data_IF_347952769936
#
_entry.id   IF_347952769936
#
_cell.length_a   1.000
_cell.length_b   1.000
_cell.length_c   1.000
_cell.angle_alpha   90.00
_cell.angle_beta   90.00
_cell.angle_gamma   90.00
#
_symmetry.space_group_name_H-M   'P 1'
#
loop_
_entity.id
_entity.type
_entity.pdbx_description
1 polymer ?
#
# COMPACT_ATOMS: atom_id res chain seq x y z
N UNK A 1 12.54 7.93 -12.58
CA UNK A 1 11.37 7.88 -13.34
C UNK A 1 11.07 7.14 -12.71
N UNK A 2 9.25 7.19 -12.96
CA UNK A 2 7.81 6.56 -12.42
C UNK A 2 6.74 5.52 -13.02
N UNK A 3 7.14 4.12 -12.94
CA UNK A 3 6.21 3.37 -13.19
C UNK A 3 5.01 2.92 -13.08
N UNK A 4 4.04 3.14 -13.45
CA UNK A 4 2.39 2.88 -12.28
C UNK A 4 2.07 1.56 -13.49
N UNK A 5 1.50 0.29 -12.97
CA UNK A 5 0.83 -0.74 -13.46
C UNK A 5 -0.62 -0.89 -12.80
N UNK A 6 -1.46 -0.82 -13.43
CA UNK A 6 -3.07 -1.24 -13.20
C UNK A 6 -3.54 -2.06 -14.06
N UNK A 7 -3.76 -3.59 -13.84
CA UNK A 7 -3.36 -3.87 -12.41
C UNK A 7 -2.43 -4.93 -12.31
N UNK A 8 -1.31 -5.54 -11.87
CA UNK A 8 -0.81 -7.20 -11.79
C UNK A 8 -1.35 -8.43 -12.66
N UNK A 9 -2.25 -8.67 -12.21
CA UNK A 9 -2.90 -9.63 -13.00
C UNK A 9 -3.50 -9.86 -14.06
N UNK A 10 -3.24 -8.57 -14.87
CA UNK A 10 -3.22 -8.25 -16.33
C UNK A 10 -2.19 -8.67 -17.37
N UNK A 11 -1.26 -8.89 -16.62
CA UNK A 11 0.46 -8.74 -17.41
C UNK A 11 0.35 -10.39 -17.82
N UNK A 12 0.26 -10.56 -18.85
CA UNK A 12 0.14 -12.01 -19.85
C UNK A 12 1.87 -12.35 -19.57
N UNK A 13 1.57 -13.47 -18.75
CA UNK A 13 2.92 -14.66 -18.43
C UNK A 13 2.06 -15.76 -18.89
N UNK A 14 3.63 -16.80 -19.60
CA UNK A 14 3.01 -17.80 -20.40
C UNK A 14 2.01 -19.03 -19.61
N UNK A 15 1.22 -19.16 -20.70
CA UNK A 15 0.11 -19.99 -20.62
C UNK A 15 0.43 -21.44 -19.70
N UNK A 16 1.19 -21.80 -19.94
CA UNK A 16 1.67 -23.04 -19.34
C UNK A 16 1.92 -23.35 -17.48
N UNK A 17 2.39 -22.04 -16.97
CA UNK A 17 2.86 -21.68 -15.52
C UNK A 17 1.71 -21.09 -14.79
N UNK A 18 0.42 -21.09 -14.71
CA UNK A 18 -0.71 -20.20 -14.39
C UNK A 18 -0.68 -20.34 -12.95
N UNK A 19 -0.44 -21.11 -12.22
CA UNK A 19 0.19 -20.99 -10.75
C UNK A 19 1.33 -20.38 -10.17
N UNK A 20 2.03 -19.93 -10.66
CA UNK A 20 3.41 -19.26 -10.24
C UNK A 20 3.11 -17.75 -11.22
N UNK A 21 2.37 -17.08 -12.15
CA UNK A 21 2.64 -16.25 -12.48
C UNK A 21 2.35 -14.78 -12.17
N UNK A 22 1.75 -14.70 -10.79
CA UNK A 22 2.12 -13.72 -9.87
C UNK A 22 3.68 -13.45 -9.49
N UNK A 23 4.51 -14.37 -9.00
CA UNK A 23 5.63 -14.49 -8.80
C UNK A 23 6.67 -13.74 -9.34
N UNK A 24 6.54 -14.81 -11.01
CA UNK A 24 7.42 -14.40 -11.48
C UNK A 24 7.42 -12.73 -12.51
N UNK A 25 6.15 -12.59 -12.51
CA UNK A 25 5.99 -11.11 -12.66
C UNK A 25 6.29 -10.27 -11.61
N UNK A 26 6.25 -10.24 -10.51
CA UNK A 26 6.84 -9.09 -9.07
C UNK A 26 8.36 -9.37 -8.60
N UNK A 27 9.02 -10.96 -9.33
CA UNK A 27 10.34 -11.24 -9.65
C UNK A 27 10.95 -10.20 -10.85
N UNK A 28 10.13 -9.75 -11.92
CA UNK A 28 10.79 -9.52 -12.86
C UNK A 28 10.46 -7.84 -13.09
N UNK A 29 9.39 -7.40 -12.33
CA UNK A 29 9.21 -6.05 -11.93
C UNK A 29 10.26 -5.43 -10.93
N UNK A 30 10.58 -6.14 -9.84
CA UNK A 30 11.30 -5.80 -9.25
C UNK A 30 13.04 -6.02 -9.54
N UNK A 31 13.50 -6.60 -10.12
CA UNK A 31 14.81 -6.85 -11.42
C UNK A 31 14.97 -6.00 -12.30
N UNK A 32 13.42 -5.19 -13.01
CA UNK A 32 13.99 -4.21 -13.93
C UNK A 32 13.40 -2.71 -13.11
N UNK A 33 13.07 -2.94 -11.56
CA UNK A 33 13.38 -1.78 -11.22
C UNK A 33 14.50 -1.54 -10.32
N UNK A 34 15.41 -2.37 -9.87
CA UNK A 34 17.02 -2.54 -9.52
C UNK A 34 17.75 -1.91 -10.91
N UNK A 35 17.23 -2.51 -11.72
CA UNK A 35 18.44 -2.71 -13.43
C UNK A 35 18.11 -1.22 -13.92
N UNK A 36 17.14 -0.42 -13.85
CA UNK A 36 16.63 0.96 -14.60
C UNK A 36 16.59 2.00 -13.80
N UNK A 37 17.14 1.59 -11.96
CA UNK A 37 17.02 2.63 -11.11
C UNK A 37 15.53 3.35 -11.01
N UNK A 38 14.31 2.81 -11.39
CA UNK A 38 13.56 3.25 -11.13
C UNK A 38 12.05 2.37 -10.22
N UNK A 39 11.19 3.53 -9.59
CA UNK A 39 10.48 3.30 -8.94
C UNK A 39 9.01 2.98 -9.21
N UNK A 40 8.93 1.20 -8.94
CA UNK A 40 7.45 0.83 -9.96
C UNK A 40 6.68 0.58 -9.01
N UNK A 41 5.05 1.26 -9.22
CA UNK A 41 4.44 0.82 -8.43
C UNK A 41 3.27 0.24 -9.30
N UNK A 42 2.92 -1.04 -8.89
CA UNK A 42 1.71 -2.12 -9.08
C UNK A 42 0.58 -1.92 -7.95
N UNK A 43 -0.67 -2.34 -9.14
CA UNK A 43 -1.55 -2.55 -8.15
C UNK A 43 -2.09 -3.66 -7.85
N UNK A 44 -2.31 -4.71 -7.04
CA UNK A 44 -2.59 -5.93 -6.59
C UNK A 44 -3.84 -5.70 -6.31
N UNK A 45 -5.26 -6.73 -6.97
CA UNK A 45 -6.18 -7.05 -6.48
C UNK A 45 -6.17 -7.86 -5.09
N UNK A 46 -7.16 -8.00 -4.34
CA UNK A 46 -7.45 -8.51 -2.84
C UNK A 46 -8.24 -9.76 -2.64
N UNK A 47 -7.86 -10.93 -1.83
CA UNK A 47 -8.63 -12.12 -2.42
C UNK A 47 -9.94 -11.94 -1.97
N UNK A 48 -11.12 -12.30 -2.64
CA UNK A 48 -12.70 -11.73 -2.05
C UNK A 48 -12.64 -12.31 -0.54
N UNK A 49 -11.78 -12.89 0.08
CA UNK A 49 -11.87 -13.44 1.43
C UNK A 49 -11.90 -12.17 2.66
N UNK A 50 -11.38 -10.95 1.85
CA UNK A 50 -11.47 -9.70 3.21
C UNK A 50 -12.98 -9.49 3.13
N UNK A 51 -13.98 -10.03 1.97
CA UNK A 51 -15.41 -9.44 2.26
C UNK A 51 -16.09 -10.29 2.73
N UNK A 52 -15.62 -11.23 3.53
CA UNK A 52 -16.59 -12.37 4.68
C UNK A 52 -16.06 -12.42 5.97
N UNK A 53 -14.71 -11.44 6.57
CA UNK A 53 -14.84 -11.23 7.76
C UNK A 53 -15.51 -9.91 8.52
N UNK A 54 -15.55 -9.96 9.57
CA UNK A 54 -16.50 -9.11 10.20
C UNK A 54 -15.74 -7.93 10.58
N UNK A 55 -14.31 -8.09 10.46
CA UNK A 55 -13.26 -6.43 10.50
C UNK A 55 -12.68 -6.93 8.96
N UNK A 56 -13.26 -5.86 7.92
CA UNK A 56 -12.89 -5.64 6.33
C UNK A 56 -11.44 -5.20 6.45
N UNK A 57 -10.83 -4.80 7.42
CA UNK A 57 -9.66 -4.27 6.63
C UNK A 57 -8.43 -5.24 6.40
N UNK A 58 -8.19 -4.93 5.04
CA UNK A 58 -6.88 -5.42 4.48
C UNK A 58 -5.96 -5.94 5.72
N UNK A 59 -5.26 -7.03 5.10
CA UNK A 59 -3.55 -7.88 5.46
C UNK A 59 -2.94 -8.53 4.80
N UNK A 60 -1.88 -8.74 5.18
CA UNK A 60 -0.86 -8.95 4.44
C UNK A 60 -1.23 -10.46 4.02
N UNK A 61 -1.76 -11.12 4.44
CA UNK A 61 -2.30 -12.80 4.24
C UNK A 61 -3.69 -12.89 3.64
N UNK A 62 -4.31 -11.09 3.08
CA UNK A 62 -5.36 -11.42 1.62
C UNK A 62 -4.12 -11.68 0.20
N UNK A 63 -2.86 -10.92 0.38
CA UNK A 63 -2.12 -11.41 -0.11
C UNK A 63 -1.74 -12.89 -0.65
N UNK A 64 -1.92 -13.96 0.16
CA UNK A 64 -1.38 -14.79 0.50
C UNK A 64 -1.38 -15.75 -0.98
N UNK A 65 -2.33 -15.48 -2.25
CA UNK A 65 -2.52 -15.76 -3.14
C UNK A 65 -1.45 -15.45 -4.13
N UNK A 66 -0.71 -15.00 -3.38
CA UNK A 66 0.60 -13.70 -4.47
C UNK A 66 1.67 -14.03 -3.52
N UNK A 67 2.05 -14.53 -2.46
CA UNK A 67 2.69 -14.83 -1.10
C UNK A 67 4.39 -14.13 -2.03
N UNK A 68 4.44 -14.69 -2.63
CA UNK A 68 5.56 -13.97 -3.72
C UNK A 68 5.92 -12.62 -3.59
N UNK A 69 4.91 -11.89 -3.95
CA UNK A 69 4.42 -10.44 -3.96
C UNK A 69 4.87 -9.71 -2.42
N UNK A 70 4.56 -10.02 -1.40
CA UNK A 70 4.34 -9.97 -0.11
C UNK A 70 6.00 -10.00 -0.35
N UNK A 71 6.96 -11.14 -0.31
CA UNK A 71 8.46 -11.20 -0.05
C UNK A 71 9.65 -10.03 -0.86
N UNK A 72 8.94 -10.47 -2.05
CA UNK A 72 9.62 -9.10 -3.19
C UNK A 72 9.46 -7.38 -2.83
N UNK A 73 8.24 -7.34 -2.49
CA UNK A 73 7.75 -5.97 -2.72
C UNK A 73 8.42 -5.24 -1.60
N UNK A 74 9.45 -4.09 -1.45
CA UNK A 74 10.10 -3.16 -0.61
C UNK A 74 8.87 -2.46 0.75
N UNK A 75 7.77 -1.87 -0.01
CA UNK A 75 6.39 -1.23 0.44
C UNK A 75 5.47 -2.01 -0.07
N UNK A 76 4.53 -2.33 1.20
CA UNK A 76 2.96 -2.77 0.73
C UNK A 76 2.16 -1.35 1.11
N UNK A 77 1.36 -1.27 0.69
CA UNK A 77 -0.07 -0.07 0.97
C UNK A 77 -1.21 -0.96 0.80
N UNK A 78 -1.85 -0.71 1.63
CA UNK A 78 -3.57 -0.98 1.60
C UNK A 78 -4.50 0.13 1.27
N UNK A 79 -5.23 0.38 0.97
CA UNK A 79 -6.60 1.25 0.97
C UNK A 79 -8.01 0.55 1.44
N UNK A 80 -8.20 1.19 2.65
CA UNK A 80 -9.58 1.28 3.40
C UNK A 80 -10.46 2.25 3.63
N UNK A 81 -11.87 2.00 3.01
CA UNK A 81 -12.63 2.98 3.28
C UNK A 81 -13.92 2.57 4.01
N UNK A 82 -14.08 3.05 5.57
CA UNK A 82 -15.14 2.28 6.52
C UNK A 82 -16.42 3.04 6.08
N UNK A 83 -16.74 3.86 5.28
CA UNK A 83 -17.95 4.70 5.05
C UNK A 83 -18.36 3.78 3.66
N UNK A 84 -17.49 2.28 3.22
CA UNK A 84 -18.18 1.75 1.81
C UNK A 84 -18.68 0.34 2.63
N UNK A 85 -18.25 0.17 4.03
CA UNK A 85 -18.66 -1.14 5.14
C UNK A 85 -19.68 -0.66 5.87
N UNK A 86 -19.83 0.62 6.17
CA UNK A 86 -20.56 0.75 7.46
C UNK A 86 -21.00 2.16 6.91
N UNK A 87 -22.71 2.11 6.33
CA UNK A 87 -23.51 3.70 6.50
C UNK A 87 -23.84 4.51 7.69
N UNK A 88 -23.20 4.07 9.10
CA UNK A 88 -23.21 5.06 10.23
C UNK A 88 -21.90 5.12 10.66
N UNK A 89 -20.45 4.90 9.49
CA UNK A 89 -19.43 5.41 9.94
C UNK A 89 -19.06 7.11 10.57
N UNK A 90 -18.98 7.13 11.28
CA UNK A 90 -18.28 8.31 12.40
C UNK A 90 -17.09 8.98 11.38
N UNK A 91 -16.49 8.21 10.28
CA UNK A 91 -15.20 8.58 9.04
C UNK A 91 -16.13 8.75 7.70
N UNK A 92 -16.54 9.65 7.23
CA UNK A 92 -17.43 10.07 6.25
C UNK A 92 -16.10 10.55 5.35
N UNK A 93 -16.03 9.83 4.05
CA UNK A 93 -15.60 10.01 2.99
C UNK A 93 -14.21 10.60 3.54
N UNK A 94 -12.97 9.48 4.26
CA UNK A 94 -11.97 9.31 4.68
C UNK A 94 -11.44 7.91 4.09
N UNK A 95 -10.47 8.40 3.52
CA UNK A 95 -10.07 6.67 3.26
C UNK A 95 -8.27 6.59 3.96
N UNK A 96 -8.32 5.36 4.64
CA UNK A 96 -6.94 4.88 4.85
C UNK A 96 -5.96 4.27 4.16
N UNK A 97 -4.79 4.51 4.09
CA UNK A 97 -3.62 4.19 3.63
C UNK A 97 -2.87 3.55 4.67
N UNK A 98 -2.85 2.28 4.72
CA UNK A 98 -2.18 1.11 5.88
C UNK A 98 -1.01 0.79 4.96
N UNK A 99 -0.10 1.21 5.45
CA UNK A 99 1.02 1.08 5.14
C UNK A 99 1.60 -0.38 5.93
N UNK A 100 1.25 -1.42 5.91
CA UNK A 100 1.65 -2.80 5.82
C UNK A 100 2.98 -3.71 5.88
N UNK A 101 3.65 -3.03 4.84
CA UNK A 101 4.92 -3.47 5.04
C UNK A 101 6.02 -2.29 4.68
N UNK A 102 7.03 -1.99 5.09
CA UNK A 102 7.87 -0.99 4.64
C UNK A 102 9.33 -1.54 4.97
N UNK A 103 10.28 -2.17 4.32
CA UNK A 103 11.49 -2.82 4.33
C UNK A 103 12.56 -1.70 5.38
N UNK A 104 12.36 -0.44 4.92
CA UNK A 104 13.42 0.30 6.00
C UNK A 104 13.06 1.38 6.52
N UNK A 105 11.83 1.14 7.30
CA UNK A 105 10.89 2.26 7.65
C UNK A 105 10.26 2.16 8.68
N UNK A 106 8.79 2.49 9.26
CA UNK A 106 7.84 2.39 10.39
C UNK A 106 6.77 1.95 9.20
N UNK A 107 6.05 1.20 9.75
CA UNK A 107 4.43 0.67 9.47
C UNK A 107 3.72 1.25 10.13
N UNK A 108 2.45 1.85 9.38
CA UNK A 108 1.36 2.60 10.06
C UNK A 108 0.70 2.45 8.89
N UNK A 109 -0.54 3.30 9.76
CA UNK A 109 -1.80 3.84 8.93
C UNK A 109 -2.17 5.17 8.55
N UNK A 110 -2.27 6.19 7.57
CA UNK A 110 -2.65 7.34 7.04
C UNK A 110 -4.00 7.41 6.58
N UNK A 111 -4.27 8.30 7.04
CA UNK A 111 -5.84 8.90 7.21
C UNK A 111 -5.66 9.99 6.07
N UNK A 112 -6.32 9.67 4.94
CA UNK A 112 -6.71 11.00 3.57
C UNK A 112 -8.14 11.21 3.63
N UNK A 113 -9.04 12.32 3.22
CA UNK A 113 -10.20 13.03 2.54
C UNK A 113 -9.79 12.42 1.38
N UNK A 114 -10.99 11.98 0.65
CA UNK A 114 -11.42 11.30 0.05
C UNK A 114 -13.02 11.88 -0.74
N UNK A 115 -12.54 12.72 -1.91
CA UNK A 115 -13.53 13.72 -2.45
C UNK A 115 -14.03 12.74 -3.73
N UNK A 116 -15.29 11.60 -3.56
CA UNK A 116 -15.78 10.87 -4.63
C UNK A 116 -16.09 11.40 -5.63
N UNK A 117 -16.91 12.77 -5.60
CA UNK A 117 -16.91 13.49 -6.80
C UNK A 117 -15.96 13.54 -8.15
N UNK A 118 -14.54 14.18 -7.38
CA UNK A 118 -13.40 13.93 -8.20
C UNK A 118 -12.20 13.12 -8.27
N UNK A 119 -12.85 11.70 -7.31
CA UNK A 119 -11.89 10.91 -7.18
C UNK A 119 -10.24 11.46 -6.19
N UNK A 120 -10.33 12.52 -5.67
CA UNK A 120 -9.12 12.96 -5.45
C UNK A 120 -9.12 12.97 -3.80
N UNK A 121 -7.70 12.24 -3.55
CA UNK A 121 -7.19 12.23 -2.55
C UNK A 121 -6.23 13.82 -2.00
N UNK A 122 -6.90 14.08 -0.16
CA UNK A 122 -6.30 15.31 -0.24
C UNK A 122 -6.14 14.57 1.57
N UNK A 123 -4.55 15.81 2.05
CA UNK A 123 -3.93 15.48 3.57
C UNK A 123 -5.32 16.10 4.21
N UNK A 124 -5.21 16.02 5.31
CA UNK A 124 -6.04 16.01 6.46
C UNK A 124 -5.20 16.37 7.71
N UNK A 125 -5.85 17.54 8.90
CA UNK A 125 -5.07 17.42 9.74
C UNK A 125 -5.42 16.41 10.67
N UNK A 126 -6.21 15.31 10.51
CA UNK A 126 -6.07 13.84 11.37
C UNK A 126 -4.53 12.73 10.89
N UNK A 127 -4.44 13.07 8.95
CA UNK A 127 -3.31 12.70 8.92
C UNK A 127 -1.71 13.11 9.58
N UNK A 128 -2.09 14.13 10.36
CA UNK A 128 -0.91 14.64 10.95
C UNK A 128 -0.63 14.01 12.20
N UNK A 129 -1.41 13.39 12.67
CA UNK A 129 -1.41 12.76 14.19
C UNK A 129 -1.26 11.08 13.78
N UNK A 130 -1.03 10.81 12.75
CA UNK A 130 -0.68 9.45 12.08
C UNK A 130 0.32 8.47 13.07
N UNK A 131 0.19 7.20 13.61
CA UNK A 131 0.94 6.36 14.41
C UNK A 131 1.74 5.52 13.68
N UNK A 132 2.81 6.07 13.63
CA UNK A 132 3.95 5.12 12.42
C UNK A 132 4.77 3.74 13.78
N UNK A 133 4.67 2.71 13.77
CA UNK A 133 5.57 2.06 14.49
C UNK A 133 6.96 1.87 14.01
N UNK A 134 7.86 1.56 14.62
CA UNK A 134 9.20 1.38 14.81
C UNK A 134 9.57 0.15 16.06
N UNK A 135 9.74 -0.62 15.74
CA UNK A 135 10.41 -1.57 16.66
C UNK A 135 9.78 -1.25 18.15
N UNK A 136 8.29 -1.19 18.09
CA UNK A 136 8.10 -0.86 19.11
C UNK A 136 7.62 0.71 19.94
N UNK A 137 7.79 1.55 19.44
CA UNK A 137 7.98 2.92 19.07
C UNK A 137 7.42 3.60 18.51
N UNK A 138 6.28 4.17 18.53
CA UNK A 138 5.45 5.36 17.77
C UNK A 138 5.80 6.63 17.74
N UNK A 139 6.05 6.63 16.63
CA UNK A 139 6.50 7.96 15.56
C UNK A 139 5.40 9.04 14.89
N UNK A 140 5.57 10.04 15.30
CA UNK A 140 4.29 11.04 15.06
C UNK A 140 5.11 11.78 13.55
N UNK A 141 4.44 11.86 12.42
CA UNK A 141 4.76 12.13 11.33
C UNK A 141 4.97 13.73 11.28
N UNK A 142 5.50 14.65 11.00
CA UNK A 142 4.65 16.38 11.06
C UNK A 142 4.50 17.03 9.66
N UNK A 143 4.10 17.71 9.44
CA UNK A 143 2.85 17.37 8.37
C UNK A 143 3.30 18.66 6.61
N UNK A 144 4.73 18.40 6.83
CA UNK A 144 5.74 19.01 5.95
C UNK A 144 6.72 18.02 5.31
N UNK A 145 6.33 17.72 3.83
CA UNK A 145 7.24 17.34 2.65
C UNK A 145 8.53 17.49 2.43
N UNK A 146 8.86 18.62 3.00
CA UNK A 146 9.80 19.92 3.44
C UNK A 146 10.76 19.34 4.07
N UNK A 147 10.56 18.57 5.44
CA UNK A 147 11.27 18.28 6.46
C UNK A 147 11.95 16.71 6.05
N UNK A 148 11.92 16.23 4.89
CA UNK A 148 12.85 14.44 4.68
C UNK A 148 14.10 15.90 4.39
N UNK A 149 14.59 15.98 5.24
CA UNK A 149 16.55 16.44 4.59
C UNK A 149 17.29 15.43 5.84
N UNK A 150 17.88 14.59 5.09
CA UNK A 150 18.66 13.65 5.39
C UNK A 150 20.13 14.42 6.07
N UNK A 151 20.08 14.02 7.67
CA UNK A 151 20.35 14.48 8.60
C UNK A 151 22.27 14.08 7.82
N UNK A 152 22.81 14.75 7.42
CA UNK A 152 24.51 14.46 6.96
C UNK A 152 24.54 15.76 8.16
N UNK A 153 24.93 15.20 8.96
CA UNK A 153 26.55 15.53 9.58
C UNK A 153 26.30 15.74 11.34
N UNK A 154 26.89 14.53 11.66
CA UNK A 154 27.94 14.80 13.16
C UNK A 154 28.20 13.16 13.57
#
# INVERSE_FOLDING_TARGET
MLVVIDYLQLIVGDAKHKQNRQAEISRGLKHMAREFHVSVIALSQLSRGVESRQNKRPMLSDLRESGQIEQDADLIAFLYRDDYYSLDSEEENTVEVILAKQRNGPIGTVKLAFHKEYGRFEETEKGVNNKFDHGGHYFQVPCNLSQLTLDHNL
#
